data_IF_207639891500
#
_entry.id   IF_207639891500
#
_cell.length_a   1.000
_cell.length_b   1.000
_cell.length_c   1.000
_cell.angle_alpha   90.00
_cell.angle_beta   90.00
_cell.angle_gamma   90.00
#
_symmetry.space_group_name_H-M   'P 1'
#
loop_
_entity.id
_entity.type
_entity.pdbx_description
1 polymer ?
#
# COMPACT_ATOMS: atom_id res chain seq x y z
N UNK A 1 -14.45 16.28 -5.19
CA UNK A 1 -13.91 16.18 -6.00
C UNK A 1 -12.49 15.74 -5.73
N UNK A 2 -11.62 14.86 -6.75
CA UNK A 2 -10.37 14.54 -6.14
C UNK A 2 -9.08 15.15 -6.41
N UNK A 3 -8.85 16.30 -6.01
CA UNK A 3 -7.84 17.04 -5.63
C UNK A 3 -6.21 16.52 -5.50
N UNK A 4 -6.20 15.12 -4.74
CA UNK A 4 -5.20 14.76 -4.84
C UNK A 4 -4.60 13.28 -5.71
N UNK A 5 -5.85 13.41 -6.65
CA UNK A 5 -6.07 12.31 -8.01
C UNK A 5 -4.50 12.92 -8.90
N UNK A 6 -4.21 11.76 -8.93
CA UNK A 6 -2.84 12.16 -9.88
C UNK A 6 -2.81 10.53 -11.43
N UNK A 7 -2.52 10.90 -12.39
CA UNK A 7 -2.21 9.17 -13.22
C UNK A 7 -1.36 8.47 -12.45
N UNK A 8 -1.92 7.57 -11.67
CA UNK A 8 -0.84 6.39 -11.32
C UNK A 8 -1.36 5.24 -11.57
N UNK A 9 -0.61 4.15 -11.35
CA UNK A 9 -0.62 2.81 -11.51
C UNK A 9 -1.71 2.18 -10.58
N UNK A 10 -2.15 1.21 -10.92
CA UNK A 10 -3.27 0.74 -10.25
C UNK A 10 -2.26 -0.13 -8.55
N UNK A 11 -1.28 -0.23 -8.64
CA UNK A 11 -0.02 -0.89 -7.77
C UNK A 11 0.17 0.16 -6.77
N UNK A 12 0.30 1.36 -7.76
CA UNK A 12 0.63 2.37 -6.47
C UNK A 12 -0.72 3.08 -5.52
N UNK A 13 -1.57 3.08 -6.30
CA UNK A 13 -2.75 3.38 -5.43
C UNK A 13 -3.14 2.69 -4.26
N UNK A 14 -3.07 0.85 -4.76
CA UNK A 14 -3.41 0.19 -3.60
C UNK A 14 -2.18 -0.08 -2.41
N UNK A 15 -0.98 0.11 -2.57
CA UNK A 15 -0.02 0.11 -1.87
C UNK A 15 0.07 1.56 -1.10
N UNK A 16 -0.19 2.79 -1.51
CA UNK A 16 -0.81 3.67 -0.63
C UNK A 16 -1.96 3.45 0.50
N UNK A 17 -2.96 3.34 -0.47
CA UNK A 17 -4.07 2.76 0.30
C UNK A 17 -4.01 1.74 1.61
N UNK A 18 -3.08 0.73 1.02
CA UNK A 18 -2.96 0.08 2.58
C UNK A 18 -1.93 0.35 3.86
N UNK A 19 -0.88 1.36 3.02
CA UNK A 19 0.33 1.43 3.81
C UNK A 19 0.05 2.93 4.43
N UNK A 20 -0.83 3.86 3.91
CA UNK A 20 -0.96 4.92 4.89
C UNK A 20 -2.56 5.18 5.77
N UNK A 21 -3.29 4.06 5.80
CA UNK A 21 -4.49 3.91 6.50
C UNK A 21 -4.32 2.83 7.16
N UNK A 22 -3.69 1.75 7.14
CA UNK A 22 -3.60 0.64 8.11
C UNK A 22 -2.66 0.77 8.87
N UNK A 23 -2.90 0.30 10.58
CA UNK A 23 -1.23 0.00 11.46
C UNK A 23 -0.58 -1.09 11.02
N UNK A 24 0.76 -1.23 11.51
CA UNK A 24 1.46 -2.56 10.95
C UNK A 24 0.98 -3.68 11.47
N UNK A 25 0.30 -3.45 12.33
CA UNK A 25 -0.45 -5.07 13.05
C UNK A 25 -1.94 -5.57 11.78
N UNK A 26 -2.81 -4.51 11.10
CA UNK A 26 -3.68 -4.86 10.49
C UNK A 26 -2.79 -5.13 8.90
N UNK A 27 -1.48 -4.42 8.85
CA UNK A 27 -1.24 -4.01 7.31
C UNK A 27 -0.47 -5.83 7.60
N UNK A 28 -0.05 -6.81 8.47
CA UNK A 28 0.17 -8.09 8.61
C UNK A 28 -0.69 -8.93 8.44
N UNK A 29 -1.72 -8.63 9.09
CA UNK A 29 -3.17 -9.55 9.28
C UNK A 29 -4.27 -9.45 7.90
N UNK A 30 -3.92 -8.42 7.63
CA UNK A 30 -5.23 -8.18 6.52
C UNK A 30 -4.68 -7.99 4.54
N UNK A 31 -3.33 -7.34 4.44
CA UNK A 31 -3.04 -6.99 3.50
C UNK A 31 -3.44 -8.41 2.04
N UNK A 32 -3.42 -9.88 2.74
CA UNK A 32 -3.77 -10.99 1.35
C UNK A 32 -4.69 -10.61 1.46
N UNK A 33 -6.48 -10.67 2.37
CA UNK A 33 -7.56 -10.28 2.23
C UNK A 33 -7.60 -8.93 1.58
N UNK A 34 -7.15 -8.30 1.53
CA UNK A 34 -7.66 -6.96 0.69
C UNK A 34 -7.00 -6.96 -0.40
N UNK A 35 -5.95 -7.65 -1.39
CA UNK A 35 -5.58 -8.05 -2.20
C UNK A 35 -6.64 -8.98 -3.06
N UNK A 36 -6.98 -9.90 -2.22
CA UNK A 36 -7.97 -10.70 -2.98
C UNK A 36 -9.32 -10.25 -2.93
N UNK A 37 -9.37 -9.30 -2.20
CA UNK A 37 -10.78 -8.89 -2.12
C UNK A 37 -11.05 -7.55 -3.49
N UNK A 38 -9.60 -6.51 -3.72
CA UNK A 38 -9.18 -5.91 -4.96
C UNK A 38 -9.55 -6.42 -5.99
N UNK A 39 -8.39 -7.65 -6.32
CA UNK A 39 -8.30 -8.56 -7.60
C UNK A 39 -9.48 -9.16 -7.66
N UNK A 40 -10.86 -9.41 -6.66
CA UNK A 40 -12.11 -9.45 -7.40
C UNK A 40 -13.00 -9.12 -7.87
N UNK A 41 -12.95 -7.27 -7.43
CA UNK A 41 -13.37 -6.54 -7.98
C UNK A 41 -12.86 -6.05 -9.33
N UNK A 42 -11.40 -5.93 -9.00
CA UNK A 42 -11.04 -5.51 -10.72
C UNK A 42 -11.57 -6.92 -11.79
N UNK A 43 -11.51 -7.69 -11.16
CA UNK A 43 -11.87 -8.37 -12.25
C UNK A 43 -13.49 -8.84 -13.10
N UNK A 44 -14.56 -8.52 -11.86
CA UNK A 44 -15.48 -8.22 -12.25
C UNK A 44 -15.86 -7.04 -12.58
N UNK A 45 -15.63 -6.08 -13.14
CA UNK A 45 -15.22 -4.45 -13.76
C UNK A 45 -14.44 -4.37 -14.76
N UNK A 46 -13.49 -5.94 -15.32
CA UNK A 46 -12.74 -5.49 -15.84
C UNK A 46 -13.63 -5.99 -17.31
N UNK A 47 -13.16 -5.50 -18.67
CA UNK A 47 -13.56 -6.65 -20.13
C UNK A 47 -13.57 -8.12 -20.14
N UNK A 48 -14.07 -8.72 -20.61
CA UNK A 48 -14.18 -10.41 -20.66
C UNK A 48 -12.58 -10.79 -21.30
N UNK A 49 -11.77 -10.02 -21.99
CA UNK A 49 -10.61 -9.92 -22.75
C UNK A 49 -9.66 -9.72 -21.61
N UNK A 50 -9.66 -9.45 -20.59
CA UNK A 50 -8.72 -8.54 -19.18
C UNK A 50 -8.61 -9.55 -18.46
N UNK A 51 -7.69 -10.18 -18.61
CA UNK A 51 -7.13 -11.32 -17.70
C UNK A 51 -6.24 -10.97 -16.52
N UNK A 52 -6.48 -10.14 -15.25
CA UNK A 52 -5.65 -9.95 -13.99
C UNK A 52 -5.48 -11.38 -13.40
N UNK A 53 -4.35 -11.49 -12.84
CA UNK A 53 -4.45 -12.72 -11.63
C UNK A 53 -4.00 -12.32 -10.46
N UNK A 54 -4.63 -12.74 -9.13
CA UNK A 54 -3.48 -12.61 -8.10
C UNK A 54 -2.48 -12.34 -7.77
N UNK A 55 -1.53 -13.06 -8.50
CA UNK A 55 -0.17 -12.71 -8.48
C UNK A 55 0.28 -11.24 -9.24
N UNK A 56 -0.55 -10.82 -10.11
CA UNK A 56 -0.10 -9.79 -10.78
C UNK A 56 -0.39 -8.60 -9.76
N UNK A 57 -1.30 -8.81 -8.94
CA UNK A 57 -1.91 -7.81 -7.95
C UNK A 57 -1.13 -7.77 -6.83
N UNK A 58 -0.52 -9.14 -6.61
CA UNK A 58 0.39 -9.11 -5.48
C UNK A 58 1.56 -8.37 -6.06
N UNK A 59 2.12 -8.64 -7.15
CA UNK A 59 3.39 -8.57 -7.63
C UNK A 59 3.46 -7.11 -7.63
N UNK A 60 2.41 -6.09 -8.11
CA UNK A 60 2.34 -4.96 -8.17
C UNK A 60 2.24 -4.06 -7.00
N UNK A 61 1.50 -4.75 -6.01
CA UNK A 61 1.36 -4.21 -4.42
C UNK A 61 3.17 -3.80 -4.17
N UNK A 62 3.92 -5.39 -3.85
CA UNK A 62 5.14 -5.85 -3.05
C UNK A 62 5.85 -4.68 -4.44
N UNK A 63 5.89 -4.68 -5.78
CA UNK A 63 6.54 -3.48 -6.13
C UNK A 63 6.61 -1.92 -5.79
N UNK A 64 5.41 -1.26 -5.39
CA UNK A 64 5.47 -0.21 -5.21
C UNK A 64 5.03 -0.03 -3.25
N UNK A 65 4.94 -1.13 -2.59
CA UNK A 65 5.36 -0.52 -1.02
C UNK A 65 6.63 -0.20 -1.13
N UNK A 66 8.07 -0.14 -1.20
CA UNK A 66 8.44 1.05 -0.91
C UNK A 66 8.59 2.02 -1.72
N UNK A 67 7.86 2.77 -2.46
CA UNK A 67 7.63 3.99 -3.01
C UNK A 67 6.08 4.50 -1.99
N UNK A 68 5.55 3.46 -1.56
CA UNK A 68 4.36 4.05 -0.88
C UNK A 68 4.90 4.53 0.60
N UNK A 69 6.03 3.42 1.18
CA UNK A 69 6.30 4.22 2.17
C UNK A 69 7.37 4.90 2.35
N UNK A 70 8.27 5.60 1.26
CA UNK A 70 8.87 6.30 1.34
C UNK A 70 8.16 8.00 0.98
N UNK A 71 6.88 8.06 -0.08
CA UNK A 71 6.22 8.63 0.17
C UNK A 71 5.01 9.01 1.55
N UNK A 72 5.00 8.16 2.14
CA UNK A 72 3.90 8.66 3.18
C UNK A 72 4.79 9.30 4.21
N UNK A 73 5.86 9.85 4.18
CA UNK A 73 7.15 10.62 5.17
C UNK A 73 6.50 12.00 4.44
N UNK A 74 6.68 12.27 3.29
CA UNK A 74 5.90 13.79 2.98
C UNK A 74 4.19 13.67 3.94
N UNK A 75 3.30 12.69 3.78
CA UNK A 75 2.25 13.16 4.88
C UNK A 75 2.27 13.45 5.99
N UNK A 76 3.57 12.61 6.52
CA UNK A 76 3.64 12.63 8.33
C UNK A 76 3.91 14.22 8.40
N UNK A 77 5.23 14.97 7.14
CA UNK A 77 5.92 16.47 7.24
C UNK A 77 4.33 17.52 7.08
N UNK A 78 3.90 16.56 5.85
CA UNK A 78 2.51 17.46 5.70
C UNK A 78 1.61 18.28 7.06
N UNK A 79 1.29 17.04 7.40
CA UNK A 79 0.51 16.92 8.85
C UNK A 79 0.65 18.16 9.83
N UNK A 80 -0.42 18.96 10.02
CA UNK A 80 -0.52 20.38 10.99
C UNK A 80 -1.60 19.56 12.30
N UNK A 81 -2.10 18.55 12.15
CA UNK A 81 -2.92 18.08 13.48
C UNK A 81 -1.53 17.32 14.39
N UNK A 82 -1.64 17.77 15.49
CA UNK A 82 -0.39 17.38 16.87
C UNK A 82 -1.15 16.17 17.62
N UNK A 83 -2.67 15.93 17.29
CA UNK A 83 -3.23 14.64 17.94
C UNK A 83 -2.90 13.12 16.78
N UNK A 84 -2.68 13.80 15.43
CA UNK A 84 -2.44 12.55 14.35
C UNK A 84 -1.28 12.46 14.17
N UNK A 85 -0.20 13.34 14.36
CA UNK A 85 1.44 13.29 13.92
C UNK A 85 1.99 11.50 15.10
N UNK A 86 1.66 11.27 16.09
CA UNK A 86 2.10 10.81 16.34
C UNK A 86 1.76 8.81 15.95
N UNK A 87 0.31 8.91 15.89
CA UNK A 87 -0.06 7.56 14.94
C UNK A 87 0.56 7.15 13.83
N UNK A 88 0.68 8.71 13.29
CA UNK A 88 1.41 8.72 11.87
C UNK A 88 2.55 8.07 12.12
N UNK A 89 4.01 8.86 12.77
CA UNK A 89 5.02 8.57 12.90
C UNK A 89 5.13 6.49 13.14
N UNK A 90 4.67 6.19 14.17
CA UNK A 90 4.69 4.80 14.41
C UNK A 90 4.02 4.06 13.04
N UNK A 91 3.37 4.52 12.34
CA UNK A 91 2.94 3.79 10.92
C UNK A 91 4.12 4.17 10.24
N UNK A 92 4.77 4.97 10.26
CA UNK A 92 5.52 5.11 9.24
C UNK A 92 7.16 4.31 9.97
N UNK A 93 7.36 4.27 10.78
CA UNK A 93 8.11 2.91 11.76
C UNK A 93 8.07 1.70 11.51
N UNK A 94 6.87 1.12 11.31
CA UNK A 94 6.52 -0.10 11.04
C UNK A 94 6.70 -0.25 9.36
N UNK A 95 6.29 0.58 8.70
CA UNK A 95 6.73 0.77 7.07
C UNK A 95 8.31 0.25 6.75
N UNK A 96 8.85 1.11 7.36
CA UNK A 96 10.51 0.97 7.48
C UNK A 96 10.87 -0.49 7.96
N UNK A 97 10.52 -1.39 8.74
CA UNK A 97 10.39 -2.57 9.25
C UNK A 97 10.24 -3.29 8.43
N UNK A 98 8.74 -3.08 8.01
CA UNK A 98 8.16 -4.12 6.91
C UNK A 98 9.56 -4.21 5.49
N UNK A 99 9.82 -2.75 5.08
CA UNK A 99 10.62 -3.14 3.95
C UNK A 99 12.12 -3.91 4.43
N UNK A 100 12.67 -3.46 5.32
CA UNK A 100 13.73 -4.25 6.12
C UNK A 100 13.57 -5.77 6.30
N UNK A 101 12.36 -5.87 6.38
CA UNK A 101 12.35 -7.72 6.60
C UNK A 101 11.96 -8.10 4.98
N UNK A 102 11.21 -7.71 4.14
CA UNK A 102 11.22 -8.13 2.71
C UNK A 102 12.58 -7.87 2.10
N UNK A 103 13.80 -7.29 1.76
CA UNK A 103 15.07 -7.35 1.74
C UNK A 103 15.42 -8.07 2.15
N UNK A 104 15.74 -8.15 3.57
CA UNK A 104 16.30 -9.59 4.24
C UNK A 104 15.91 -10.60 3.28
N UNK A 105 14.66 -10.98 3.32
CA UNK A 105 14.05 -12.02 2.60
C UNK A 105 14.62 -12.74 1.23
N UNK A 106 14.96 -11.62 0.38
CA UNK A 106 15.38 -11.03 -1.03
C UNK A 106 17.17 -11.83 -0.86
N UNK A 107 17.50 -11.62 0.17
CA UNK A 107 19.32 -12.35 0.11
C UNK A 107 19.35 -13.39 0.71
N UNK A 108 18.25 -14.50 1.12
CA UNK A 108 18.24 -15.81 1.07
C UNK A 108 17.87 -16.44 -0.17
#
# INVERSE_FOLDING_TARGET
>A
GFLESHSGCFGEDIAKAICWNLSTKDRLDCTTALLEEYHAHLVANSPEDYHITMDVVRKAFDTFFPLAMVTFFSKVIATKNKEDIEPMIERAKGLIQNVYTMSKLLEG
#
